data_IF_893513751880
#
_entry.id   IF_893513751880
#
_cell.length_a   1.000
_cell.length_b   1.000
_cell.length_c   1.000
_cell.angle_alpha   90.00
_cell.angle_beta   90.00
_cell.angle_gamma   90.00
#
_symmetry.space_group_name_H-M   'P 1'
#
loop_
_entity.id
_entity.type
_entity.pdbx_description
1 polymer ?
#
# COMPACT_ATOMS: atom_id res chain seq x y z
N UNK A 1 -7.51 -4.77 -0.94
CA UNK A 1 -6.69 -3.18 -1.25
C UNK A 1 -6.64 -2.33 -2.33
N UNK A 2 -6.66 -2.85 -3.60
CA UNK A 2 -7.08 -2.47 -5.47
C UNK A 2 -8.09 -1.46 -5.51
N UNK A 3 -9.06 -1.72 -4.31
CA UNK A 3 -10.21 -0.74 -4.63
C UNK A 3 -10.06 0.33 -3.65
N UNK A 4 -9.00 0.84 -3.07
CA UNK A 4 -8.46 2.28 -2.19
C UNK A 4 -8.27 2.85 -3.41
N UNK A 5 -7.32 2.42 -5.13
CA UNK A 5 -6.66 3.26 -6.07
C UNK A 5 -7.79 4.27 -6.72
N UNK A 6 -8.79 3.96 -6.29
CA UNK A 6 -10.21 5.53 -7.02
C UNK A 6 -10.40 6.28 -5.97
N UNK A 7 -10.35 6.15 -5.23
CA UNK A 7 -10.54 7.06 -4.17
C UNK A 7 -9.18 7.87 -4.04
N UNK A 8 -8.35 6.97 -4.10
CA UNK A 8 -7.12 8.16 -3.90
C UNK A 8 -6.62 8.53 -5.00
N UNK A 9 -6.85 8.68 -6.21
CA UNK A 9 -6.59 9.34 -7.22
C UNK A 9 -7.56 10.18 -6.56
N UNK A 10 -8.64 10.15 -6.95
CA UNK A 10 -9.81 11.26 -6.72
C UNK A 10 -9.51 12.20 -5.12
N UNK A 11 -8.88 11.68 -4.52
CA UNK A 11 -8.49 12.53 -3.27
C UNK A 11 -6.83 13.73 -3.81
N UNK A 12 -6.34 12.93 -4.39
CA UNK A 12 -5.83 14.27 -5.51
C UNK A 12 -6.21 14.94 -6.10
N UNK A 13 -7.25 14.78 -6.58
CA UNK A 13 -7.55 15.80 -7.60
C UNK A 13 -8.07 15.02 -9.35
N UNK A 14 -7.23 14.26 -9.13
CA UNK A 14 -7.09 13.42 -10.45
C UNK A 14 -8.64 12.89 -10.82
N UNK A 15 -8.50 11.94 -12.11
CA UNK A 15 -9.40 11.21 -12.61
C UNK A 15 -9.00 10.02 -13.28
N UNK A 16 -9.66 8.78 -12.86
CA UNK A 16 -8.88 7.67 -13.33
C UNK A 16 -10.19 6.47 -13.79
N UNK A 17 -9.67 5.57 -14.61
CA UNK A 17 -10.13 4.67 -15.11
C UNK A 17 -9.84 3.23 -14.68
N UNK A 18 -10.26 2.61 -14.18
CA UNK A 18 -9.69 1.50 -12.75
C UNK A 18 -10.90 -0.01 -13.35
N UNK A 19 -10.00 -1.04 -14.04
CA UNK A 19 -10.21 -1.87 -15.00
C UNK A 19 -10.10 -2.82 -13.91
N UNK A 20 -11.48 -3.87 -13.67
CA UNK A 20 -11.73 -4.80 -12.74
C UNK A 20 -12.44 -5.86 -13.65
N UNK A 21 -12.06 -7.24 -13.89
CA UNK A 21 -12.59 -8.55 -15.05
C UNK A 21 -13.91 -8.45 -14.25
N UNK A 22 -14.07 -8.34 -12.58
CA UNK A 22 -15.69 -9.04 -12.14
C UNK A 22 -16.11 -7.79 -11.73
N UNK A 23 -17.62 -7.63 -12.43
CA UNK A 23 -18.32 -6.81 -11.68
C UNK A 23 -18.41 -7.02 -10.65
N UNK A 24 -18.98 -7.69 -10.08
CA UNK A 24 -19.42 -7.22 -8.69
C UNK A 24 -18.38 -6.99 -7.75
N UNK A 25 -17.71 -7.07 -8.04
CA UNK A 25 -15.98 -6.27 -7.18
C UNK A 25 -16.07 -4.62 -7.23
N UNK A 26 -16.11 -4.51 -8.44
CA UNK A 26 -16.14 -2.76 -8.49
C UNK A 26 -17.66 -1.84 -8.01
N UNK A 27 -18.57 -3.04 -8.08
CA UNK A 27 -20.31 -2.81 -7.66
C UNK A 27 -19.90 -1.93 -6.66
N UNK A 28 -19.35 -3.50 -5.77
CA UNK A 28 -19.26 -3.21 -3.86
C UNK A 28 -18.10 -1.84 -4.13
N UNK A 29 -17.28 -1.62 -4.91
CA UNK A 29 -16.38 -0.43 -4.29
C UNK A 29 -17.97 1.08 -4.84
N UNK A 30 -18.07 0.84 -5.81
CA UNK A 30 -19.26 1.95 -5.90
C UNK A 30 -20.52 2.36 -4.34
N UNK A 31 -20.86 1.04 -4.35
CA UNK A 31 -21.60 1.03 -2.81
C UNK A 31 -20.97 1.24 -1.80
N UNK A 32 -19.71 1.07 -1.30
CA UNK A 32 -19.20 1.12 -0.13
C UNK A 32 -18.68 2.85 -0.29
N UNK A 33 -18.50 3.47 -1.27
CA UNK A 33 -18.07 4.76 -1.68
C UNK A 33 -16.99 5.15 -2.40
N UNK A 34 -16.44 4.34 -2.31
CA UNK A 34 -14.61 4.27 -3.00
C UNK A 34 -14.32 4.28 -4.49
N UNK A 35 -15.51 4.26 -5.31
CA UNK A 35 -15.57 4.45 -6.26
C UNK A 35 -16.84 5.33 -7.12
N UNK A 36 -16.78 6.45 -8.18
CA UNK A 36 -17.88 7.20 -8.24
C UNK A 36 -18.69 6.73 -9.17
N UNK A 37 -18.20 5.58 -10.48
CA UNK A 37 -19.04 5.37 -11.35
C UNK A 37 -18.79 3.84 -11.70
N UNK A 38 -19.21 3.34 -12.62
CA UNK A 38 -19.32 1.42 -13.28
C UNK A 38 -20.03 1.28 -14.62
N UNK A 39 -19.28 1.41 -15.74
CA UNK A 39 -19.69 0.44 -16.90
C UNK A 39 -19.05 -0.65 -17.37
N UNK A 40 -19.82 -1.49 -18.18
CA UNK A 40 -19.29 -2.71 -19.30
C UNK A 40 -18.78 -1.65 -20.53
N UNK A 41 -19.29 -0.73 -20.52
CA UNK A 41 -18.42 -0.20 -22.08
C UNK A 41 -17.67 0.63 -22.28
N UNK A 42 -15.89 0.70 -22.95
CA UNK A 42 -15.11 1.30 -22.48
C UNK A 42 -14.93 2.54 -23.35
N UNK A 43 -16.27 2.64 -24.88
CA UNK A 43 -16.53 3.94 -25.08
C UNK A 43 -17.29 4.94 -23.91
N UNK A 44 -18.21 4.52 -23.29
CA UNK A 44 -18.82 5.18 -22.38
C UNK A 44 -17.88 5.52 -21.31
N UNK A 45 -17.07 4.55 -20.78
CA UNK A 45 -16.51 5.16 -19.71
C UNK A 45 -15.24 6.20 -20.42
N UNK A 46 -14.85 5.86 -21.64
CA UNK A 46 -13.79 6.98 -21.90
C UNK A 46 -14.37 8.61 -22.07
N UNK A 47 -15.82 8.75 -22.55
CA UNK A 47 -16.36 10.01 -22.45
C UNK A 47 -16.87 10.25 -21.13
N UNK A 48 -16.75 9.77 -19.91
CA UNK A 48 -16.71 10.32 -18.64
C UNK A 48 -15.47 10.23 -18.31
N UNK A 49 -14.65 10.24 -18.43
CA UNK A 49 -12.88 10.54 -18.08
C UNK A 49 -12.17 11.58 -18.72
N UNK A 50 -12.74 11.77 -20.18
CA UNK A 50 -12.30 12.81 -21.00
C UNK A 50 -13.24 14.01 -20.30
N UNK A 51 -14.44 13.89 -20.77
CA UNK A 51 -15.22 14.61 -20.57
C UNK A 51 -14.54 15.49 -18.99
N UNK A 52 -14.60 14.76 -17.67
CA UNK A 52 -14.48 15.14 -16.84
C UNK A 52 -12.59 15.36 -16.33
N UNK A 53 -11.68 15.37 -17.22
CA UNK A 53 -10.74 15.70 -17.19
C UNK A 53 -10.63 16.73 -17.74
N UNK A 54 -11.45 17.30 -18.90
CA UNK A 54 -11.89 18.61 -19.54
C UNK A 54 -12.43 19.47 -18.98
N UNK A 55 -13.54 19.13 -17.85
CA UNK A 55 -14.00 19.82 -16.99
C UNK A 55 -13.21 20.35 -15.96
N UNK A 56 -11.85 19.53 -15.74
CA UNK A 56 -10.86 19.61 -14.19
C UNK A 56 -12.05 18.94 -13.17
N UNK A 57 -12.61 18.01 -13.26
CA UNK A 57 -13.24 17.41 -12.28
C UNK A 57 -12.79 16.23 -11.58
N UNK A 58 -12.80 15.63 -10.44
CA UNK A 58 -11.89 14.75 -10.19
C UNK A 58 -13.11 13.75 -9.92
N UNK A 59 -12.89 12.34 -10.71
CA UNK A 59 -13.73 11.29 -11.09
C UNK A 59 -12.93 9.78 -11.29
N UNK A 60 -13.80 8.68 -10.60
CA UNK A 60 -13.37 7.49 -10.18
C UNK A 60 -14.16 7.00 -11.58
N UNK A 61 -13.84 5.93 -12.61
CA UNK A 61 -14.65 5.27 -13.12
C UNK A 61 -13.95 3.88 -13.48
N UNK A 62 -15.23 2.96 -12.67
CA UNK A 62 -14.97 2.08 -13.07
C UNK A 62 -15.00 1.16 -14.17
N UNK A 63 -14.56 0.52 -14.96
CA UNK A 63 -14.61 -0.21 -16.32
C UNK A 63 -14.53 -1.80 -16.00
N UNK A 64 -15.63 -2.45 -16.42
CA UNK A 64 -15.72 -3.65 -15.93
C UNK A 64 -15.06 -4.27 -17.45
N UNK A 65 -13.78 -4.87 -17.03
CA UNK A 65 -13.50 -5.44 -18.70
C UNK A 65 -11.71 -6.64 -18.16
N UNK A 66 -11.34 -6.99 -18.99
CA UNK A 66 -9.61 -7.64 -18.41
C UNK A 66 -8.52 -6.14 -18.88
N UNK A 67 -7.56 -6.11 -18.21
CA UNK A 67 -6.57 -5.33 -18.03
C UNK A 67 -5.80 -5.91 -19.39
N UNK A 68 -5.59 -6.61 -19.77
CA UNK A 68 -5.10 -7.35 -20.84
C UNK A 68 -5.62 -7.53 -22.00
N UNK A 69 -6.95 -7.01 -22.16
CA UNK A 69 -8.16 -6.62 -23.46
C UNK A 69 -7.92 -5.07 -23.37
N UNK A 70 -8.12 -4.80 -22.53
CA UNK A 70 -8.63 -2.97 -22.37
C UNK A 70 -6.94 -2.21 -22.40
N UNK A 71 -5.92 -2.48 -21.72
CA UNK A 71 -4.57 -1.92 -22.01
C UNK A 71 -4.27 -1.40 -23.57
N UNK A 72 -4.51 -2.87 -24.07
CA UNK A 72 -4.09 -2.77 -25.78
C UNK A 72 -4.99 -1.73 -26.49
N UNK A 73 -6.33 -2.27 -26.25
CA UNK A 73 -7.46 -1.08 -26.89
C UNK A 73 -7.09 0.28 -26.53
N UNK A 74 -6.87 0.54 -25.38
CA UNK A 74 -6.25 2.07 -25.10
C UNK A 74 -5.06 2.84 -25.73
N UNK A 75 -4.45 1.66 -25.94
CA UNK A 75 -3.12 1.93 -26.66
C UNK A 75 -3.23 1.95 -28.02
N UNK A 76 -3.88 1.07 -29.07
CA UNK A 76 -4.78 1.26 -30.46
C UNK A 76 -5.14 2.41 -30.52
N UNK A 77 -6.01 3.14 -29.63
CA UNK A 77 -6.81 4.29 -29.73
C UNK A 77 -6.03 5.10 -29.31
N UNK A 78 -4.92 5.11 -29.23
CA UNK A 78 -3.91 6.37 -29.04
C UNK A 78 -4.72 6.68 -27.67
N UNK A 79 -4.93 6.93 -26.57
CA UNK A 79 -5.59 7.05 -25.56
C UNK A 79 -4.42 6.79 -24.38
N UNK A 80 -3.25 7.30 -24.52
CA UNK A 80 -2.09 7.41 -23.15
C UNK A 80 -2.99 8.01 -21.78
N UNK A 81 -3.15 7.58 -20.45
CA UNK A 81 -3.00 8.19 -19.50
C UNK A 81 -1.82 8.99 -19.06
N UNK A 82 -2.14 9.82 -18.16
CA UNK A 82 -0.72 10.66 -17.89
C UNK A 82 0.28 9.61 -16.80
N UNK A 83 -0.63 9.18 -15.98
CA UNK A 83 0.00 7.72 -14.84
C UNK A 83 -0.70 6.32 -15.35
N UNK A 84 0.10 5.55 -15.61
CA UNK A 84 -0.22 3.73 -15.09
C UNK A 84 0.42 2.76 -14.15
N UNK A 85 -0.36 2.51 -13.68
CA UNK A 85 0.23 1.42 -12.80
C UNK A 85 -0.92 0.14 -12.66
N UNK A 86 -0.65 -1.30 -12.02
CA UNK A 86 -1.46 -2.28 -11.91
C UNK A 86 -1.54 -2.48 -10.34
N UNK A 87 -2.94 -3.26 -9.93
CA UNK A 87 -2.78 -3.80 -9.05
C UNK A 87 -3.76 -5.03 -8.79
N UNK A 88 -3.99 -5.52 -10.09
CA UNK A 88 -4.01 -6.87 -10.30
C UNK A 88 -3.92 -7.83 -9.36
N UNK A 89 -4.29 -8.92 -9.01
CA UNK A 89 -3.18 -10.35 -8.17
C UNK A 89 -2.46 -10.74 -8.60
N UNK A 90 -1.19 -10.28 -9.89
CA UNK A 90 -0.18 -10.53 -9.96
C UNK A 90 0.96 -11.51 -9.24
N UNK A 91 0.44 -11.30 -8.03
CA UNK A 91 1.27 -12.32 -6.97
C UNK A 91 0.83 -13.68 -6.67
N UNK A 92 0.00 -14.10 -7.11
CA UNK A 92 -0.70 -15.52 -7.35
C UNK A 92 -1.32 -16.21 -8.72
N UNK A 93 -0.56 -16.24 -10.14
CA UNK A 93 -1.01 -16.29 -10.87
C UNK A 93 -1.94 -17.24 -11.08
N UNK A 94 -2.71 -17.69 -10.28
CA UNK A 94 -3.97 -18.55 -10.12
C UNK A 94 -5.21 -17.55 -10.02
N UNK A 95 -4.90 -16.23 -9.08
CA UNK A 95 -5.54 -15.41 -8.81
C UNK A 95 -5.99 -14.49 -10.02
N UNK A 96 -5.14 -14.11 -10.56
CA UNK A 96 -4.84 -13.38 -12.10
C UNK A 96 -5.59 -13.76 -12.85
N UNK A 97 -6.89 -13.49 -13.67
CA UNK A 97 -7.68 -13.69 -14.79
C UNK A 97 -7.16 -13.34 -16.05
N UNK A 98 -7.21 -14.85 -16.77
CA UNK A 98 -6.51 -14.17 -18.05
C UNK A 98 -7.76 -13.98 -19.08
N UNK A 99 -7.51 -13.61 -20.16
CA UNK A 99 -8.40 -13.57 -21.46
C UNK A 99 -9.35 -14.70 -21.46
N UNK A 100 -10.59 -14.13 -22.05
CA UNK A 100 -11.38 -14.85 -22.28
C UNK A 100 -12.90 -14.76 -21.57
N UNK A 101 -14.00 -15.67 -21.89
CA UNK A 101 -15.01 -15.69 -21.46
C UNK A 101 -14.64 -16.24 -19.66
N UNK A 102 -15.59 -15.78 -18.37
CA UNK A 102 -15.38 -16.02 -17.03
C UNK A 102 -15.62 -16.93 -16.89
N UNK A 103 -16.83 -17.02 -17.24
CA UNK A 103 -17.10 -19.02 -16.56
C UNK A 103 -16.51 -20.14 -17.30
N UNK A 104 -15.98 -20.02 -18.46
CA UNK A 104 -14.86 -21.08 -19.23
C UNK A 104 -13.67 -20.82 -18.25
N UNK A 105 -13.17 -19.50 -17.89
CA UNK A 105 -11.49 -19.68 -17.67
C UNK A 105 -11.70 -19.65 -16.05
N UNK A 106 -12.61 -20.05 -14.85
CA UNK A 106 -13.15 -20.61 -13.91
C UNK A 106 -13.17 -21.88 -14.16
N UNK A 107 -13.78 -22.11 -14.72
CA UNK A 107 -13.86 -23.64 -14.85
C UNK A 107 -12.53 -24.56 -15.06
N UNK A 108 -11.68 -23.45 -16.18
CA UNK A 108 -10.52 -23.97 -16.32
C UNK A 108 -9.94 -23.94 -15.44
N UNK A 109 -9.52 -23.56 -14.36
CA UNK A 109 -9.16 -22.94 -12.83
C UNK A 109 -8.75 -24.48 -12.17
N UNK A 110 -9.87 -24.86 -12.48
CA UNK A 110 -9.73 -26.21 -11.34
C UNK A 110 -9.87 -27.36 -12.13
N UNK A 111 -10.00 -27.30 -13.12
CA UNK A 111 -9.93 -28.54 -14.15
C UNK A 111 -8.73 -28.69 -15.01
N UNK A 112 -7.32 -27.75 -15.13
CA UNK A 112 -6.06 -27.78 -15.77
C UNK A 112 -5.61 -26.71 -15.24
N UNK A 113 -5.00 -26.63 -14.08
CA UNK A 113 -4.00 -25.76 -13.40
C UNK A 113 -2.87 -25.21 -14.58
N UNK A 114 -2.39 -26.22 -15.06
CA UNK A 114 -0.67 -26.08 -16.04
C UNK A 114 -1.95 -25.07 -17.29
N UNK A 115 -2.79 -24.97 -18.26
CA UNK A 115 -3.15 -24.52 -19.09
C UNK A 115 -3.80 -23.30 -18.75
N UNK A 116 -4.55 -23.12 -17.47
CA UNK A 116 -4.44 -22.22 -16.86
C UNK A 116 -3.67 -20.90 -16.46
N UNK A 117 -2.25 -21.38 -15.83
CA UNK A 117 -0.99 -20.68 -15.74
C UNK A 117 -0.19 -20.35 -17.21
N UNK A 118 -0.74 -21.23 -18.09
CA UNK A 118 0.09 -20.80 -19.29
C UNK A 118 -0.71 -19.40 -20.06
N UNK A 119 -2.34 -19.53 -19.63
CA UNK A 119 -3.57 -18.39 -20.49
C UNK A 119 -2.78 -17.36 -19.36
N UNK A 120 -2.74 -17.19 -18.27
CA UNK A 120 -2.59 -15.87 -17.29
C UNK A 120 -1.03 -15.28 -17.28
N UNK A 121 -0.23 -15.94 -17.94
CA UNK A 121 1.10 -15.93 -18.22
C UNK A 121 1.30 -15.23 -19.48
N UNK A 122 0.25 -16.00 -20.93
CA UNK A 122 0.19 -15.37 -22.45
C UNK A 122 -0.74 -13.78 -22.09
N UNK A 123 -1.68 -13.60 -20.66
CA UNK A 123 -2.15 -12.22 -20.45
C UNK A 123 -1.73 -11.46 -20.32
N UNK A 124 -0.68 -12.07 -19.09
CA UNK A 124 0.52 -10.73 -18.62
C UNK A 124 1.35 -10.41 -19.22
N UNK A 125 1.83 -11.20 -20.69
CA UNK A 125 2.37 -10.66 -21.53
C UNK A 125 2.11 -9.79 -22.23
N UNK A 126 0.91 -9.67 -22.40
CA UNK A 126 0.50 -8.78 -23.82
C UNK A 126 -0.34 -7.50 -22.76
N UNK A 127 -0.70 -7.44 -21.22
CA UNK A 127 -0.83 -6.15 -20.49
C UNK A 127 0.30 -5.60 -20.25
N UNK A 128 1.36 -6.00 -19.94
CA UNK A 128 2.94 -5.89 -19.28
C UNK A 128 3.07 -4.55 -20.50
N UNK A 129 3.17 -4.95 -22.07
CA UNK A 129 3.67 -4.94 -23.47
C UNK A 129 2.87 -3.40 -23.82
N UNK A 130 1.65 -3.67 -23.23
CA UNK A 130 0.65 -2.40 -23.29
C UNK A 130 1.16 -1.39 -22.36
N UNK A 131 1.45 -1.82 -20.92
CA UNK A 131 1.85 -0.65 -20.26
C UNK A 131 3.40 -0.19 -20.47
N UNK A 132 4.13 -0.99 -21.17
CA UNK A 132 5.75 -0.66 -21.40
C UNK A 132 4.81 1.08 -22.93
N UNK A 133 4.19 0.43 -24.00
CA UNK A 133 4.26 1.18 -24.78
C UNK A 133 3.24 2.09 -24.08
N UNK A 134 2.45 2.11 -23.12
CA UNK A 134 2.13 3.61 -23.00
C UNK A 134 2.98 4.54 -22.05
N UNK A 135 4.47 4.03 -21.11
CA UNK A 135 5.50 4.39 -20.32
C UNK A 135 6.35 4.78 -22.27
N UNK A 136 6.18 4.19 -23.16
CA UNK A 136 7.10 4.52 -24.31
C UNK A 136 6.59 6.10 -24.59
N UNK A 137 5.07 6.17 -25.07
CA UNK A 137 4.39 7.06 -25.17
C UNK A 137 4.37 8.46 -24.14
N UNK A 138 4.77 8.33 -23.08
CA UNK A 138 4.80 9.18 -22.28
C UNK A 138 4.56 9.61 -21.13
N UNK A 139 3.40 7.98 -20.61
CA UNK A 139 2.95 7.97 -19.43
C UNK A 139 3.61 7.54 -18.14
N UNK A 140 3.50 8.03 -17.11
CA UNK A 140 4.41 7.85 -16.25
C UNK A 140 3.89 6.39 -14.97
N UNK A 141 5.06 5.61 -15.28
CA UNK A 141 4.71 4.25 -15.35
C UNK A 141 5.33 3.71 -13.60
N UNK A 142 4.68 2.94 -12.77
CA UNK A 142 4.81 2.24 -11.94
C UNK A 142 4.52 0.92 -11.05
N UNK A 143 5.39 0.38 -10.75
CA UNK A 143 4.62 -1.42 -10.17
C UNK A 143 4.25 -0.93 -8.70
N UNK A 144 3.03 -1.23 -8.47
CA UNK A 144 2.51 -1.13 -7.06
C UNK A 144 2.47 -2.31 -6.06
N UNK A 145 3.58 -3.23 -6.26
CA UNK A 145 3.55 -3.97 -5.55
C UNK A 145 3.18 -5.41 -5.24
N UNK A 146 2.28 -5.69 -6.33
CA UNK A 146 1.93 -6.67 -6.58
C UNK A 146 2.56 -8.48 -7.51
N UNK A 147 3.93 -7.87 -7.78
CA UNK A 147 4.99 -8.23 -8.64
C UNK A 147 4.84 -8.71 -10.22
N UNK A 148 3.66 -7.57 -10.97
CA UNK A 148 3.48 -7.57 -12.60
C UNK A 148 4.61 -7.79 -12.97
N UNK A 149 5.35 -7.17 -12.66
CA UNK A 149 6.87 -7.40 -13.33
C UNK A 149 7.74 -8.66 -13.24
N UNK A 150 7.43 -9.28 -12.19
CA UNK A 150 8.22 -10.62 -12.34
C UNK A 150 7.35 -11.81 -12.61
N UNK A 151 6.11 -11.51 -12.81
CA UNK A 151 5.37 -12.37 -13.89
C UNK A 151 5.72 -12.31 -15.30
N UNK A 152 5.62 -11.25 -15.47
CA UNK A 152 6.15 -10.64 -16.73
C UNK A 152 7.49 -11.54 -17.42
N UNK A 153 8.06 -11.17 -16.80
CA UNK A 153 10.08 -11.88 -16.90
C UNK A 153 9.39 -13.05 -17.30
N UNK A 154 8.92 -13.82 -16.24
CA UNK A 154 8.30 -15.60 -16.61
C UNK A 154 7.52 -15.68 -17.38
N UNK A 155 6.63 -15.07 -17.87
CA UNK A 155 6.35 -14.61 -19.10
C UNK A 155 6.62 -14.52 -20.70
N UNK A 156 7.88 -13.88 -20.45
CA UNK A 156 9.02 -13.47 -21.36
C UNK A 156 8.90 -12.35 -22.16
N UNK A 157 8.44 -11.30 -21.33
CA UNK A 157 8.35 -9.72 -21.88
C UNK A 157 9.85 -9.80 -21.17
N UNK A 158 10.68 -8.38 -22.35
CA UNK A 158 12.08 -8.03 -21.96
C UNK A 158 11.40 -6.60 -20.83
N UNK A 159 11.59 -6.78 -19.74
CA UNK A 159 10.95 -5.97 -18.47
C UNK A 159 12.12 -5.61 -17.86
N UNK A 160 13.07 -6.13 -18.16
CA UNK A 160 14.26 -5.51 -17.34
C UNK A 160 15.62 -4.19 -18.48
N UNK A 161 16.39 -3.77 -17.77
CA UNK A 161 17.41 -3.16 -18.83
C UNK A 161 18.76 -3.26 -18.84
N UNK A 162 19.39 -3.11 -19.47
CA UNK A 162 20.81 -3.43 -19.28
C UNK A 162 21.82 -4.16 -18.31
N UNK A 163 21.22 -2.96 -17.17
CA UNK A 163 21.99 -2.76 -16.10
C UNK A 163 20.71 -3.69 -15.20
N UNK A 164 20.53 -4.75 -15.23
CA UNK A 164 19.73 -5.74 -14.71
C UNK A 164 18.19 -5.22 -13.64
N UNK A 165 18.06 -3.77 -13.97
CA UNK A 165 17.11 -3.38 -13.04
C UNK A 165 15.99 -3.07 -13.95
N UNK A 166 14.45 -2.95 -13.29
CA UNK A 166 13.25 -2.95 -14.12
C UNK A 166 12.99 -1.68 -15.04
N UNK A 167 12.51 -2.08 -16.31
CA UNK A 167 12.34 -0.83 -16.87
C UNK A 167 11.04 0.36 -16.64
N UNK A 168 10.27 -0.09 -15.43
CA UNK A 168 9.59 1.41 -14.65
C UNK A 168 9.68 0.42 -13.40
N UNK A 169 10.13 1.22 -12.18
CA UNK A 169 9.94 1.04 -10.91
C UNK A 169 8.87 0.52 -9.82
N UNK A 170 9.36 -0.06 -9.10
CA UNK A 170 8.49 0.24 -8.14
C UNK A 170 7.94 1.23 -7.10
N UNK A 171 7.06 1.02 -6.73
CA UNK A 171 6.68 3.22 -6.18
C UNK A 171 7.08 2.98 -4.81
N UNK A 172 7.88 2.28 -4.27
CA UNK A 172 8.76 2.08 -2.52
C UNK A 172 10.16 3.15 -3.33
N UNK A 173 11.19 2.90 -4.33
CA UNK A 173 12.20 3.48 -4.71
C UNK A 173 11.52 4.93 -4.98
N UNK A 174 11.10 4.81 -5.56
CA UNK A 174 10.38 5.89 -6.68
C UNK A 174 9.76 7.13 -5.55
N UNK A 175 9.03 6.42 -4.73
CA UNK A 175 7.99 7.86 -4.27
C UNK A 175 8.22 7.27 -2.61
N UNK A 176 8.26 6.51 -2.12
CA UNK A 176 7.87 5.78 -0.58
C UNK A 176 8.94 5.65 0.16
N UNK A 177 10.10 5.85 -0.54
CA UNK A 177 11.56 5.11 0.65
C UNK A 177 11.80 6.80 1.30
N UNK A 178 11.79 7.92 0.61
CA UNK A 178 12.39 9.22 1.58
C UNK A 178 11.16 8.91 2.74
N UNK A 179 10.26 8.59 2.93
CA UNK A 179 9.19 8.43 4.04
C UNK A 179 9.78 7.31 4.99
N UNK A 180 10.48 5.90 4.40
CA UNK A 180 10.59 5.39 5.70
C UNK A 180 11.84 5.65 6.20
N UNK A 181 12.61 6.59 5.78
CA UNK A 181 14.01 6.83 6.03
C UNK A 181 13.91 7.87 7.24
N UNK A 182 12.27 8.47 7.23
CA UNK A 182 11.52 8.63 8.39
C UNK A 182 11.25 8.43 9.54
N UNK A 183 10.87 6.77 9.27
CA UNK A 183 10.11 5.65 10.20
C UNK A 183 8.72 5.99 9.94
N UNK A 184 8.36 6.66 9.08
CA UNK A 184 6.83 6.76 8.56
C UNK A 184 6.18 5.72 7.47
N UNK A 185 5.38 5.61 8.17
CA UNK A 185 4.93 3.95 7.32
C UNK A 185 3.36 3.75 7.57
N UNK A 186 2.46 2.79 7.27
CA UNK A 186 1.18 3.03 7.19
C UNK A 186 0.05 2.45 8.84
N UNK A 187 0.97 3.55 9.88
CA UNK A 187 0.57 3.22 11.68
C UNK A 187 -1.02 3.54 11.27
N UNK A 188 -1.94 2.70 11.80
CA UNK A 188 -2.99 2.42 12.22
C UNK A 188 -3.66 2.36 13.67
N UNK A 189 -4.92 2.39 13.79
CA UNK A 189 -5.31 2.45 15.19
C UNK A 189 -6.84 1.89 14.96
N UNK A 190 -7.33 1.27 15.62
CA UNK A 190 -8.79 0.26 15.96
C UNK A 190 -9.55 0.68 17.44
N UNK A 191 -10.61 1.13 17.28
CA UNK A 191 -11.59 1.43 18.38
C UNK A 191 -12.48 0.15 18.86
N UNK A 192 -12.29 -0.63 19.82
CA UNK A 192 -12.78 -1.66 20.31
C UNK A 192 -14.03 -1.29 20.78
N UNK A 193 -14.28 0.02 21.12
CA UNK A 193 -15.49 0.72 21.82
C UNK A 193 -16.82 -0.11 20.33
N UNK A 194 -16.33 0.17 18.54
CA UNK A 194 -17.31 0.13 18.08
C UNK A 194 -17.29 1.42 17.23
N UNK A 195 -17.50 2.46 18.32
CA UNK A 195 -17.87 4.18 18.23
C UNK A 195 -17.24 4.87 17.51
N UNK A 196 -17.62 5.38 16.19
CA UNK A 196 -17.03 6.32 15.49
C UNK A 196 -16.32 7.25 16.32
N UNK A 197 -17.14 8.30 17.46
CA UNK A 197 -16.85 8.88 17.98
C UNK A 197 -15.72 8.75 18.55
N UNK A 198 -15.15 7.68 18.96
CA UNK A 198 -13.57 7.26 19.39
C UNK A 198 -12.70 7.84 18.81
N UNK A 199 -12.97 7.78 17.11
CA UNK A 199 -11.91 7.73 16.49
C UNK A 199 -12.00 9.76 15.80
N UNK A 200 -13.00 10.10 16.27
CA UNK A 200 -12.99 11.55 15.84
C UNK A 200 -12.25 12.38 17.07
N UNK A 201 -12.25 12.01 18.23
CA UNK A 201 -11.88 12.62 19.31
C UNK A 201 -10.13 11.93 19.09
N UNK A 202 -10.18 11.16 18.65
CA UNK A 202 -8.46 10.82 18.39
C UNK A 202 -7.82 11.46 17.21
N UNK A 203 -9.01 11.58 16.14
CA UNK A 203 -8.68 12.94 15.25
C UNK A 203 -8.34 13.77 15.57
N UNK A 204 -9.07 14.36 16.37
CA UNK A 204 -8.84 15.72 16.95
C UNK A 204 -8.16 16.05 18.03
N UNK A 205 -7.10 15.09 18.41
CA UNK A 205 -5.89 15.21 19.11
C UNK A 205 -4.96 15.38 18.39
N UNK A 206 -4.99 13.99 17.60
CA UNK A 206 -3.92 14.27 16.70
C UNK A 206 -3.34 15.76 16.12
N UNK A 207 -4.57 16.20 15.31
CA UNK A 207 -4.43 17.44 14.91
C UNK A 207 -3.92 18.59 16.02
N UNK A 208 -4.52 18.68 16.91
CA UNK A 208 -3.84 19.59 18.28
C UNK A 208 -2.75 19.21 18.17
N UNK A 209 -2.01 18.05 18.84
CA UNK A 209 -0.50 17.11 18.75
C UNK A 209 0.12 18.11 17.70
N UNK A 210 -0.14 17.81 16.59
CA UNK A 210 0.50 17.72 15.19
C UNK A 210 0.37 18.97 14.36
N UNK A 211 0.40 20.06 14.86
CA UNK A 211 -0.60 22.13 14.06
C UNK A 211 0.09 22.03 12.91
N UNK A 212 1.39 22.17 12.97
CA UNK A 212 2.21 22.17 12.18
C UNK A 212 2.56 20.96 10.73
N UNK A 213 2.49 20.29 10.86
CA UNK A 213 2.38 18.70 9.69
C UNK A 213 0.87 19.31 8.79
N UNK A 214 0.91 20.25 8.01
CA UNK A 214 0.18 20.36 6.92
C UNK A 214 -0.10 19.09 6.28
N UNK A 215 0.46 18.52 5.82
CA UNK A 215 0.27 17.01 5.18
C UNK A 215 -0.94 16.11 5.97
N UNK A 216 -0.45 15.52 6.96
CA UNK A 216 -1.46 15.25 8.20
C UNK A 216 -2.69 16.02 8.45
N UNK A 217 -2.86 17.38 8.31
CA UNK A 217 -3.96 18.17 8.88
C UNK A 217 -4.64 17.58 7.25
N UNK A 218 -4.17 17.86 6.50
CA UNK A 218 -4.77 17.44 4.61
C UNK A 218 -5.45 16.15 4.91
N UNK A 219 -4.73 15.17 5.16
CA UNK A 219 -5.10 14.05 5.45
C UNK A 219 -6.39 13.42 6.11
N UNK A 220 -6.00 14.37 7.58
CA UNK A 220 -6.89 13.80 8.61
C UNK A 220 -8.76 14.47 7.88
N UNK A 221 -8.84 15.81 7.32
CA UNK A 221 -9.86 15.96 7.01
C UNK A 221 -10.28 15.48 5.79
N UNK A 222 -9.37 15.16 4.61
CA UNK A 222 -9.88 14.47 3.49
C UNK A 222 -10.68 13.04 3.99
N UNK A 223 -9.72 12.48 4.89
CA UNK A 223 -10.11 10.63 5.92
C UNK A 223 -11.20 10.86 6.29
N UNK A 224 -11.80 11.98 7.14
CA UNK A 224 -12.96 12.33 8.05
C UNK A 224 -14.42 12.51 6.72
N UNK A 225 -14.04 13.03 5.78
CA UNK A 225 -15.06 13.25 4.47
C UNK A 225 -15.12 12.44 3.90
N UNK A 226 -14.13 11.39 3.44
CA UNK A 226 -14.06 10.31 2.54
C UNK A 226 -14.17 9.13 2.36
N UNK A 227 -14.16 8.81 3.67
CA UNK A 227 -13.19 7.58 4.12
C UNK A 227 -14.57 6.50 4.17
N UNK A 228 -15.37 5.57 4.36
CA UNK A 228 -16.12 5.25 4.90
C UNK A 228 -15.87 4.30 6.00
N UNK A 229 -16.40 3.80 6.93
CA UNK A 229 -16.17 3.14 8.01
C UNK A 229 -16.35 1.10 7.77
N UNK A 230 -15.28 0.42 7.73
CA UNK A 230 -16.39 -1.00 7.82
C UNK A 230 -15.78 -1.72 8.94
N UNK A 231 -16.52 -2.01 9.67
CA UNK A 231 -16.22 -2.68 10.65
C UNK A 231 -15.95 -2.24 11.71
N UNK A 232 -15.09 -2.39 12.55
CA UNK A 232 -14.40 -1.41 13.91
C UNK A 232 -13.95 -0.12 13.38
N UNK A 233 -14.54 0.79 13.92
CA UNK A 233 -14.31 2.44 13.51
C UNK A 233 -12.23 2.14 13.68
N UNK A 234 -11.61 2.61 12.69
CA UNK A 234 -10.42 2.54 12.38
C UNK A 234 -10.25 3.53 11.73
N UNK A 235 -8.91 4.20 11.94
CA UNK A 235 -7.71 5.32 11.03
C UNK A 235 -6.22 5.12 10.42
N UNK A 236 -6.59 5.28 9.43
CA UNK A 236 -4.63 4.89 9.15
C UNK A 236 -4.14 6.16 9.18
N UNK A 237 -2.80 6.60 9.48
CA UNK A 237 -1.83 8.07 9.87
C UNK A 237 -0.91 7.52 9.51
N UNK A 238 -0.18 8.22 8.55
CA UNK A 238 1.46 8.04 8.85
C UNK A 238 2.09 9.08 9.37
N UNK A 239 2.24 8.01 10.78
CA UNK A 239 3.46 8.65 11.81
C UNK A 239 4.79 7.94 12.02
N UNK A 240 5.34 8.62 12.00
CA UNK A 240 7.55 8.73 11.84
C UNK A 240 7.87 8.49 13.15
N UNK A 241 8.95 8.18 13.31
CA UNK A 241 9.92 7.84 14.23
C UNK A 241 9.77 9.12 15.62
N UNK A 242 9.36 8.63 16.68
CA UNK A 242 8.90 9.59 17.84
C UNK A 242 7.63 9.77 17.87
N UNK A 243 6.80 10.16 16.57
CA UNK A 243 5.59 10.41 16.77
C UNK A 243 4.79 9.56 16.95
N UNK A 244 5.12 8.00 16.06
CA UNK A 244 4.34 7.02 16.91
C UNK A 244 4.79 7.04 18.51
N UNK A 245 5.61 6.45 18.98
CA UNK A 245 5.72 6.47 20.58
C UNK A 245 4.67 7.67 21.44
N UNK A 246 4.57 9.09 20.71
CA UNK A 246 4.36 10.63 21.39
C UNK A 246 2.78 9.82 21.17
N UNK A 247 2.11 9.78 19.97
CA UNK A 247 0.71 9.97 19.84
C UNK A 247 0.48 8.26 20.78
N UNK A 248 0.70 7.03 20.53
CA UNK A 248 0.46 6.15 21.28
C UNK A 248 0.05 6.02 22.65
N UNK A 249 1.09 7.04 23.65
CA UNK A 249 1.16 7.50 24.86
C UNK A 249 0.02 8.10 25.23
N UNK A 250 -0.33 9.39 24.58
CA UNK A 250 -1.45 10.19 23.95
C UNK A 250 -2.62 9.48 23.69
N UNK A 251 -2.73 8.54 23.09
CA UNK A 251 -4.04 7.58 23.24
C UNK A 251 -4.31 6.55 24.35
N UNK A 252 -3.73 6.49 24.56
CA UNK A 252 -3.74 5.75 26.28
C UNK A 252 -4.01 6.27 27.09
N UNK A 253 -3.62 7.82 27.80
CA UNK A 253 -4.00 8.53 28.42
C UNK A 253 -5.46 9.03 28.06
N UNK A 254 -6.01 9.29 26.77
CA UNK A 254 -7.07 9.43 26.27
C UNK A 254 -8.33 8.30 26.94
N UNK A 255 -7.39 6.80 26.97
CA UNK A 255 -8.35 5.93 27.36
C UNK A 255 -8.08 5.85 28.56
N UNK A 256 -7.52 6.10 29.77
CA UNK A 256 -7.16 6.05 30.94
C UNK A 256 -7.92 7.46 31.84
N UNK A 257 -8.42 8.17 30.84
CA UNK A 257 -9.32 9.52 31.67
C UNK A 257 -10.68 9.25 30.82
N UNK A 258 -11.11 8.38 30.05
CA UNK A 258 -12.11 7.98 29.79
C UNK A 258 -12.86 9.14 28.80
N UNK A 259 -11.73 9.49 28.02
CA UNK A 259 -12.15 10.73 26.89
C UNK A 259 -12.63 9.28 25.42
N UNK A 260 -11.73 8.13 25.67
CA UNK A 260 -12.41 7.18 24.81
C UNK A 260 -12.84 5.84 25.52
N UNK A 261 -14.06 5.39 25.19
CA UNK A 261 -14.46 4.45 25.24
C UNK A 261 -14.16 3.44 25.52
N UNK A 262 -13.50 2.45 25.20
CA UNK A 262 -12.57 1.28 25.43
C UNK A 262 -11.42 1.40 24.96
N UNK A 263 -10.26 0.25 25.08
CA UNK A 263 -9.12 0.21 24.69
C UNK A 263 -8.73 0.50 23.23
N UNK A 264 -7.94 0.95 22.50
CA UNK A 264 -7.78 1.45 21.15
C UNK A 264 -6.24 0.10 20.87
N UNK A 265 -6.55 -0.46 19.91
CA UNK A 265 -5.75 -1.29 19.24
C UNK A 265 -4.81 -0.23 18.22
N UNK A 266 -3.42 -0.65 18.36
CA UNK A 266 -2.31 0.45 17.41
C UNK A 266 -1.69 -0.82 16.57
N UNK A 267 -1.65 -0.29 15.37
CA UNK A 267 -0.57 -1.41 14.76
C UNK A 267 -0.10 -0.61 13.29
N UNK A 268 0.27 -1.73 12.39
CA UNK A 268 0.71 -1.45 10.77
C UNK A 268 0.56 -2.20 9.98
N UNK A 269 0.35 -2.23 9.00
CA UNK A 269 0.80 -3.21 7.79
C UNK A 269 2.16 -3.62 7.89
N UNK A 270 2.34 -4.92 7.67
CA UNK A 270 3.54 -5.62 7.17
C UNK A 270 4.62 -4.43 6.40
N UNK A 271 3.71 -4.14 5.59
CA UNK A 271 4.67 -3.19 4.99
C UNK A 271 5.09 -1.91 5.57
N UNK A 272 6.31 -1.63 5.66
CA UNK A 272 6.88 -0.61 7.09
C UNK A 272 8.49 -0.36 6.59
N UNK A 273 9.01 0.76 7.41
CA UNK A 273 10.21 0.86 7.44
C UNK A 273 11.24 0.28 7.66
N UNK A 274 10.82 -0.73 8.63
CA UNK A 274 12.01 -1.96 9.31
C UNK A 274 11.22 -3.23 9.29
N UNK A 275 10.41 -3.70 9.24
CA UNK A 275 9.78 -4.94 8.86
C UNK A 275 9.75 -5.90 8.02
N UNK A 276 10.51 -5.13 6.59
CA UNK A 276 10.12 -6.36 5.48
C UNK A 276 11.63 -5.97 4.64
N UNK A 277 11.75 -7.45 3.91
CA UNK A 277 12.29 -7.59 2.80
C UNK A 277 11.56 -8.07 1.57
N UNK A 278 12.07 -7.31 0.37
CA UNK A 278 11.11 -7.69 -0.54
C UNK A 278 11.75 -7.13 -1.64
N UNK A 279 12.57 -7.84 -2.50
CA UNK A 279 13.39 -7.03 -3.53
C UNK A 279 12.47 -6.10 -4.57
N UNK A 280 11.70 -7.07 -4.97
CA UNK A 280 10.33 -6.70 -6.21
C UNK A 280 9.29 -5.42 -5.63
N UNK A 281 9.62 -5.17 -4.41
CA UNK A 281 8.83 -3.95 -3.74
C UNK A 281 9.23 -2.95 -2.53
N UNK A 282 9.30 -3.26 -1.32
CA UNK A 282 9.70 -2.49 -0.79
C UNK A 282 11.51 -1.94 -0.73
N UNK A 283 11.90 -3.50 -1.02
CA UNK A 283 13.50 -3.07 -0.21
C UNK A 283 14.42 -3.38 -1.66
N UNK A 284 13.64 -3.06 -3.16
CA UNK A 284 13.78 -2.85 -4.23
C UNK A 284 14.93 -1.76 -4.60
N UNK A 285 16.00 -1.93 -5.24
CA UNK A 285 16.57 -1.02 -5.28
C UNK A 285 17.76 -0.04 -4.27
N UNK A 286 18.06 -0.97 -3.04
CA UNK A 286 18.70 -0.18 -2.02
C UNK A 286 19.75 -0.19 -2.54
N UNK A 287 20.58 1.33 -1.94
CA UNK A 287 21.31 1.95 -2.31
C UNK A 287 23.07 1.21 -2.38
N UNK A 288 23.21 0.28 -1.20
CA UNK A 288 24.06 -0.41 -0.89
C UNK A 288 23.60 -2.04 -1.67
N UNK A 289 22.90 -2.44 -2.78
CA UNK A 289 22.79 -3.51 -3.11
C UNK A 289 21.63 -4.27 -1.83
N UNK A 290 21.37 -4.27 -0.60
CA UNK A 290 21.11 -5.43 0.50
C UNK A 290 19.40 -5.56 0.19
N UNK A 291 19.17 -5.19 -1.20
CA UNK A 291 17.70 -5.72 -1.18
C UNK A 291 16.98 -6.99 -0.86
N UNK A 292 17.94 -8.20 -0.62
CA UNK A 292 17.61 -9.24 -0.60
C UNK A 292 18.03 -9.91 0.89
N UNK A 293 18.28 -8.63 2.18
CA UNK A 293 18.54 -8.50 3.65
C UNK A 293 17.17 -8.81 4.04
N UNK A 294 17.47 -10.31 4.73
CA UNK A 294 15.69 -10.46 5.22
C UNK A 294 16.09 -10.68 6.75
N UNK A 295 17.20 -10.12 7.63
CA UNK A 295 17.86 -10.12 8.74
C UNK A 295 16.82 -9.14 9.55
N UNK A 296 16.56 -8.38 8.91
CA UNK A 296 15.99 -6.56 9.40
C UNK A 296 14.72 -7.09 10.15
N UNK A 297 13.25 -7.66 9.27
CA UNK A 297 11.87 -8.36 9.29
C UNK A 297 12.17 -9.46 10.50
N UNK A 298 13.55 -9.92 10.46
CA UNK A 298 13.33 -11.15 11.93
C UNK A 298 13.74 -10.05 12.81
N UNK A 299 14.80 -9.31 13.22
CA UNK A 299 15.08 -8.50 14.13
C UNK A 299 14.28 -7.50 14.84
N UNK A 300 13.05 -7.28 13.48
CA UNK A 300 11.95 -6.00 13.77
C UNK A 300 11.18 -7.08 14.13
N UNK A 301 10.85 -8.40 14.26
CA UNK A 301 9.85 -9.47 15.06
C UNK A 301 10.29 -9.73 16.40
N UNK A 302 11.58 -9.71 16.36
CA UNK A 302 12.53 -9.96 17.76
C UNK A 302 12.01 -8.86 18.79
N UNK A 303 12.53 -7.63 18.39
CA UNK A 303 12.28 -6.94 18.82
C UNK A 303 10.61 -6.07 19.68
N UNK A 304 10.51 -6.34 18.24
CA UNK A 304 8.82 -5.72 18.98
C UNK A 304 8.05 -7.32 20.07
N UNK A 305 8.61 -8.30 20.00
CA UNK A 305 8.23 -9.43 20.49
C UNK A 305 8.60 -9.03 22.34
N UNK A 306 10.01 -8.74 22.83
CA UNK A 306 10.41 -8.36 23.61
C UNK A 306 10.45 -6.90 24.20
N UNK A 307 9.99 -6.19 23.09
CA UNK A 307 9.41 -5.00 23.68
C UNK A 307 8.42 -4.54 24.25
N UNK A 308 7.42 -5.89 24.05
CA UNK A 308 6.14 -6.09 25.22
C UNK A 308 4.74 -5.60 23.94
N UNK A 309 5.36 -5.60 22.48
CA UNK A 309 4.12 -5.63 21.33
C UNK A 309 3.16 -6.60 21.85
N UNK A 310 1.40 -6.65 22.18
CA UNK A 310 0.55 -7.23 22.47
C UNK A 310 0.44 -8.83 21.69
N UNK A 311 0.70 -8.58 20.55
CA UNK A 311 1.20 -9.95 19.31
C UNK A 311 1.98 -9.27 18.37
N UNK A 312 2.84 -10.32 17.56
CA UNK A 312 4.00 -10.02 16.80
C UNK A 312 3.70 -11.37 15.83
N UNK A 313 3.53 -11.65 14.49
CA UNK A 313 3.90 -11.90 13.57
C UNK A 313 4.93 -12.54 12.85
N UNK A 314 5.20 -12.86 11.93
CA UNK A 314 6.21 -12.90 10.79
C UNK A 314 5.61 -14.24 9.93
N UNK A 315 5.51 -13.23 8.85
CA UNK A 315 4.58 -14.19 7.77
C UNK A 315 5.97 -14.21 6.21
N UNK A 316 5.90 -15.07 5.31
CA UNK A 316 6.22 -15.16 4.06
C UNK A 316 5.94 -14.71 3.39
N UNK A 317 5.99 -13.93 1.44
CA UNK A 317 5.38 -13.95 0.61
C UNK A 317 4.40 -13.39 0.24
N UNK A 318 3.63 -12.53 1.11
CA UNK A 318 2.58 -11.47 1.14
C UNK A 318 2.95 -10.52 0.07
N UNK A 319 1.86 -9.70 -0.15
CA UNK A 319 1.44 -8.99 -1.34
C UNK A 319 2.32 -8.86 -2.29
N UNK A 320 3.71 -10.47 -2.84
CA UNK A 320 4.58 -10.40 -4.07
C UNK A 320 4.65 -11.83 -4.24
N UNK A 321 4.23 -12.38 -3.71
CA UNK A 321 3.68 -14.40 -3.61
C UNK A 321 4.84 -14.96 -2.87
N UNK A 322 4.64 -16.17 -2.95
CA UNK A 322 5.53 -17.29 -2.24
C UNK A 322 7.17 -16.88 -2.47
N UNK A 323 8.37 -16.78 -1.92
CA UNK A 323 9.79 -16.91 -2.56
C UNK A 323 9.92 -15.24 -2.77
N UNK A 324 8.96 -14.20 -2.25
CA UNK A 324 9.31 -12.99 -3.21
C UNK A 324 9.64 -11.84 -1.65
N UNK A 325 9.12 -12.52 -0.32
CA UNK A 325 8.86 -11.58 0.64
C UNK A 325 9.30 -12.44 1.90
N UNK A 326 9.46 -11.68 3.16
CA UNK A 326 9.89 -11.85 4.31
C UNK A 326 9.42 -10.35 5.30
N UNK A 327 8.55 -10.72 5.82
CA UNK A 327 8.13 -9.81 6.47
C UNK A 327 7.31 -9.67 8.32
N UNK A 328 7.37 -8.88 9.20
CA UNK A 328 6.98 -8.78 10.25
C UNK A 328 6.01 -7.60 10.60
N UNK A 329 4.79 -8.23 11.61
CA UNK A 329 3.91 -7.27 12.36
C UNK A 329 3.68 -7.33 13.54
N UNK A 330 3.56 -5.88 13.61
CA UNK A 330 3.68 -5.55 15.32
C UNK A 330 1.62 -5.27 15.42
N UNK A 331 1.17 -5.33 16.51
CA UNK A 331 -0.06 -4.73 17.20
C UNK A 331 0.50 -4.69 18.71
N UNK A 332 -0.03 -3.41 19.55
CA UNK A 332 0.26 -3.01 20.35
C UNK A 332 -1.37 -2.49 21.24
N UNK A 333 -1.98 -3.02 22.30
CA UNK A 333 -3.55 -2.19 23.08
C UNK A 333 -3.51 -1.09 23.85
N UNK A 334 -3.50 0.00 23.78
CA UNK A 334 -3.41 1.03 24.82
C UNK A 334 -4.93 0.74 25.68
N UNK A 335 -4.61 0.43 26.84
CA UNK A 335 -5.70 -0.10 27.73
C UNK A 335 -5.72 0.64 28.90
N UNK A 336 -5.09 2.16 29.05
CA UNK A 336 -5.29 2.92 29.61
C UNK A 336 -4.47 2.97 30.56
N UNK A 337 -3.73 1.66 31.07
CA UNK A 337 -2.97 1.56 32.34
C UNK A 337 -1.74 2.03 32.60
N UNK A 338 -0.82 2.22 33.63
CA UNK A 338 0.13 2.40 33.60
C UNK A 338 1.55 1.61 33.18
N UNK A 339 1.40 0.52 33.24
CA UNK A 339 2.45 -0.95 33.31
C UNK A 339 2.18 -1.24 31.16
N UNK A 340 1.03 -0.44 30.52
CA UNK A 340 0.92 -0.53 29.56
C UNK A 340 1.81 0.73 28.81
N UNK A 341 1.56 1.85 29.32
CA UNK A 341 2.14 2.74 28.64
C UNK A 341 3.53 2.88 29.02
N UNK A 342 4.73 2.46 29.73
CA UNK A 342 5.52 1.88 29.15
C UNK A 342 6.19 0.81 27.82
N UNK A 343 5.29 -0.22 27.66
CA UNK A 343 5.54 -1.19 26.58
C UNK A 343 4.51 -0.09 25.21
N UNK A 344 4.15 0.72 25.08
CA UNK A 344 3.53 1.31 23.83
C UNK A 344 5.17 2.61 23.59
N UNK A 345 5.95 3.00 24.60
CA UNK A 345 6.94 3.92 24.29
C UNK A 345 7.79 2.88 23.80
N UNK A 346 7.79 2.05 24.51
CA UNK A 346 9.13 0.76 23.53
C UNK A 346 8.96 0.72 22.50
N UNK A 347 7.24 -0.06 22.45
CA UNK A 347 7.20 -0.76 20.56
C UNK A 347 7.10 0.10 20.23
N UNK A 348 6.46 1.29 20.41
CA UNK A 348 6.15 2.63 19.18
C UNK A 348 7.36 3.38 19.02
N UNK A 349 8.68 2.93 19.83
CA UNK A 349 10.16 3.23 19.62
C UNK A 349 10.82 2.83 18.62
N UNK A 350 10.90 1.19 19.07
CA UNK A 350 12.05 0.31 18.38
C UNK A 350 11.66 -0.01 17.09
N UNK A 351 10.14 -0.02 17.03
CA UNK A 351 9.58 -0.62 15.84
C UNK A 351 9.53 -0.02 14.35
N UNK A 352 9.54 2.08 14.62
CA UNK A 352 9.82 2.41 13.49
C UNK A 352 11.76 2.92 13.83
N UNK A 353 12.14 2.58 14.72
CA UNK A 353 13.70 2.95 14.85
C UNK A 353 14.61 1.86 14.58
N UNK A 354 14.21 0.29 13.80
CA UNK A 354 14.81 -0.41 13.55
C UNK A 354 15.09 -0.41 11.77
N UNK A 355 13.55 0.44 11.58
CA UNK A 355 13.56 0.96 10.23
C UNK A 355 14.95 2.11 9.51
N UNK A 356 14.50 3.36 10.75
CA UNK A 356 15.90 4.21 10.75
C UNK A 356 16.89 3.36 10.45
N UNK A 357 17.22 2.35 11.34
CA UNK A 357 18.60 1.80 11.46
C UNK A 357 18.89 0.78 10.18
N UNK A 358 17.97 0.60 9.56
CA UNK A 358 18.02 -0.08 8.32
C UNK A 358 18.79 0.78 6.93
N UNK A 359 18.06 1.74 7.19
CA UNK A 359 18.21 2.97 5.89
C UNK A 359 18.85 3.63 6.61
N UNK A 360 20.00 3.67 7.51
CA UNK A 360 21.34 4.28 7.97
C UNK A 360 22.38 3.27 6.94
N UNK A 361 22.38 1.88 7.49
CA UNK A 361 23.03 0.98 7.58
C UNK A 361 23.57 1.24 6.23
N UNK A 362 22.04 0.85 5.06
CA UNK A 362 22.36 1.16 4.03
C UNK A 362 22.60 2.23 2.91
N UNK A 363 22.52 3.10 3.77
CA UNK A 363 24.04 4.61 3.49
C UNK A 363 22.88 5.44 2.86
N UNK A 364 21.85 5.61 3.50
CA UNK A 364 20.73 6.57 2.83
C UNK A 364 20.82 8.15 4.02
N UNK A 365 21.07 9.32 3.60
CA UNK A 365 21.62 10.71 4.26
C UNK A 365 20.46 11.20 5.04
N UNK A 366 19.42 11.32 4.18
CA UNK A 366 18.39 11.54 5.33
C UNK A 366 17.65 10.13 6.22
N UNK A 367 18.40 9.20 6.39
CA UNK A 367 17.76 8.40 7.46
C UNK A 367 19.34 8.69 8.82
N UNK A 368 20.36 9.31 7.90
CA UNK A 368 21.11 9.39 9.14
C UNK A 368 21.16 10.55 9.70
N UNK A 369 20.66 11.78 8.93
CA UNK A 369 19.58 13.04 9.80
C UNK A 369 18.80 13.16 10.83
N UNK A 370 17.84 12.21 10.07
CA UNK A 370 17.11 11.61 11.12
C UNK A 370 17.53 11.00 12.28
N UNK A 371 18.16 9.55 12.33
CA UNK A 371 18.80 9.46 13.55
C UNK A 371 19.96 10.42 14.13
N UNK A 372 20.69 11.01 13.70
CA UNK A 372 21.61 12.33 14.66
C UNK A 372 20.21 13.17 15.02
N UNK A 373 19.39 13.62 14.06
CA UNK A 373 18.26 14.31 15.34
C UNK A 373 17.30 13.96 16.13
N UNK A 374 17.17 12.75 16.20
CA UNK A 374 16.39 12.39 16.88
C UNK A 374 17.13 11.31 18.20
N UNK A 375 18.56 11.53 18.22
CA UNK A 375 19.86 10.74 18.97
C UNK A 375 19.24 9.81 18.79
N UNK A 376 19.18 8.71 17.80
CA UNK A 376 18.78 7.04 17.92
C UNK A 376 20.83 6.78 17.98
N UNK A 377 20.70 5.93 18.45
CA UNK A 377 22.05 5.10 18.82
C UNK A 377 21.85 4.02 17.66
N UNK A 378 22.48 4.16 16.71
CA UNK A 378 23.61 3.09 16.01
C UNK A 378 24.81 3.01 15.90
N UNK A 379 25.22 1.80 16.58
CA UNK A 379 26.51 1.36 16.67
C UNK A 379 27.55 1.60 15.57
N UNK A 380 28.55 1.46 15.80
CA UNK A 380 29.40 1.90 14.14
C UNK A 380 29.99 0.20 14.05
#
# INVERSE_FOLDING_TARGET
>A
MSGAQPLAVTMNEGVILDVEVRRERIQRKVDEGYCDRITDKIDEALEWVMDAKKKEVPISVGLVGNAAEVHPELVRRDIIPDIVTDQTPAHDIYSYVPTGELSEVDNLRQKDRKEYRKRALDSILIHTNAILKMQEEGAICFDYGNNLRGQAELAGVEIRRDDGKFKYPGFVPAYIRPLFCEGKGPFRWVALSGDRADIEEIDNELLKTFPEDLSLIRWVNLAKGKIPMEGLPARICWLGYGERAEFGMIINNMVKNGKIKAPIVIGRDHLDCGSVASPNRETEDMRDGSDAIADWPLINFALNAIAGASWVSFHHGGGVGIGNSLHAGMVIVADGTREREKRLERVLTVDPGIGIARHVDAGYERARDIAIKKEIEIPD
#
